data_IF_636180059991
#
_entry.id   IF_636180059991
#
_cell.length_a   1.000
_cell.length_b   1.000
_cell.length_c   1.000
_cell.angle_alpha   90.00
_cell.angle_beta   90.00
_cell.angle_gamma   90.00
#
_symmetry.space_group_name_H-M   'P 1'
#
loop_
_entity.id
_entity.type
_entity.pdbx_description
1 polymer ?
#
# COMPACT_ATOMS: atom_id res chain seq x y z
N UNK A 1 13.25 20.85 -26.06
CA UNK A 1 11.95 19.57 -26.23
C UNK A 1 12.23 18.38 -25.70
N UNK A 2 11.52 17.61 -24.67
CA UNK A 2 11.57 16.13 -24.70
C UNK A 2 10.89 15.56 -25.16
N UNK A 3 10.26 14.89 -26.06
CA UNK A 3 9.21 13.79 -26.37
C UNK A 3 8.67 12.41 -25.62
N UNK A 4 7.74 12.19 -25.17
CA UNK A 4 7.67 11.11 -24.40
C UNK A 4 6.37 10.44 -25.11
N UNK A 5 5.77 8.93 -25.34
CA UNK A 5 4.71 8.52 -25.61
C UNK A 5 3.79 9.21 -24.19
N UNK A 6 4.08 9.15 -23.31
CA UNK A 6 3.37 9.40 -22.42
C UNK A 6 3.73 10.15 -21.18
N UNK A 7 3.05 11.42 -20.41
CA UNK A 7 3.40 11.88 -19.63
C UNK A 7 2.49 11.72 -18.54
N UNK A 8 2.37 11.35 -17.28
CA UNK A 8 1.76 11.70 -15.94
C UNK A 8 1.79 12.63 -15.13
N UNK A 9 0.80 13.36 -14.96
CA UNK A 9 0.89 14.83 -14.55
C UNK A 9 0.42 13.77 -12.63
N UNK A 10 1.28 14.25 -11.72
CA UNK A 10 1.15 13.46 -10.91
C UNK A 10 1.96 12.50 -9.96
N UNK A 11 3.11 12.22 -8.64
CA UNK A 11 3.77 11.31 -8.55
C UNK A 11 3.51 10.88 -7.05
N UNK A 12 2.10 10.33 -6.95
CA UNK A 12 0.84 10.06 -5.74
C UNK A 12 0.88 9.00 -6.31
N UNK A 13 0.11 7.87 -4.88
CA UNK A 13 0.43 6.46 -5.39
C UNK A 13 -0.17 5.92 -6.98
N UNK A 14 -1.31 6.23 -7.13
CA UNK A 14 -1.92 6.39 -8.83
C UNK A 14 -0.92 6.60 -9.98
N UNK A 15 -0.59 7.70 -9.62
CA UNK A 15 0.64 8.09 -10.93
C UNK A 15 1.88 7.01 -11.19
N UNK A 16 2.19 6.73 -9.77
CA UNK A 16 3.63 5.98 -9.57
C UNK A 16 3.01 4.27 -10.05
N UNK A 17 2.03 4.23 -9.94
CA UNK A 17 1.43 2.53 -10.11
C UNK A 17 0.96 3.21 -11.15
N UNK A 18 0.66 3.60 -12.33
CA UNK A 18 0.81 3.44 -13.61
C UNK A 18 1.70 3.62 -14.31
N UNK A 19 3.20 4.46 -13.62
CA UNK A 19 3.99 4.57 -14.34
C UNK A 19 4.65 3.11 -14.18
N UNK A 20 4.75 2.42 -12.81
CA UNK A 20 4.83 1.20 -12.96
C UNK A 20 4.54 0.17 -14.02
N UNK A 21 2.92 -0.06 -14.28
CA UNK A 21 2.63 -0.93 -15.23
C UNK A 21 3.11 -0.53 -16.60
N UNK A 22 2.90 0.87 -16.99
CA UNK A 22 3.97 1.27 -18.28
C UNK A 22 5.19 0.80 -18.43
N UNK A 23 5.93 0.81 -17.63
CA UNK A 23 6.91 0.23 -17.58
C UNK A 23 7.20 -1.50 -17.48
N UNK A 24 6.11 -1.79 -17.04
CA UNK A 24 5.99 -3.19 -16.97
C UNK A 24 5.87 -4.04 -18.18
N UNK A 25 4.58 -3.12 -19.21
CA UNK A 25 4.46 -2.98 -20.26
C UNK A 25 5.80 -2.52 -21.64
N UNK A 26 6.54 -2.18 -21.23
CA UNK A 26 7.89 -1.63 -22.11
C UNK A 26 7.12 -0.52 -23.01
N UNK A 27 6.60 0.52 -22.19
CA UNK A 27 5.76 1.71 -22.69
C UNK A 27 7.03 2.94 -21.85
N UNK A 28 7.28 3.80 -22.50
CA UNK A 28 8.16 4.94 -22.07
C UNK A 28 7.79 5.73 -21.32
N UNK A 29 7.44 6.46 -20.25
CA UNK A 29 6.77 7.66 -19.92
C UNK A 29 7.58 8.67 -18.84
N UNK A 30 7.01 9.44 -18.73
CA UNK A 30 7.79 10.54 -17.42
C UNK A 30 6.81 10.99 -16.63
N UNK A 31 6.72 10.75 -15.41
CA UNK A 31 6.12 11.60 -14.38
C UNK A 31 6.27 12.51 -13.50
N UNK A 32 4.96 13.51 -13.74
CA UNK A 32 6.13 15.04 -12.90
C UNK A 32 5.39 15.17 -11.80
N UNK A 33 5.95 15.67 -10.79
CA UNK A 33 4.77 15.94 -9.00
C UNK A 33 5.58 17.53 -8.96
N UNK A 34 4.41 18.12 -8.47
CA UNK A 34 4.50 19.48 -8.21
C UNK A 34 5.28 20.00 -6.52
N UNK A 35 5.36 18.34 -5.97
CA UNK A 35 6.23 18.24 -4.29
C UNK A 35 7.22 17.49 -4.70
N UNK A 36 8.33 18.06 -3.91
CA UNK A 36 9.71 18.17 -4.03
C UNK A 36 9.53 16.72 -2.51
N UNK A 37 8.85 16.56 -1.95
CA UNK A 37 8.90 15.68 -0.79
C UNK A 37 7.71 15.38 -1.03
N UNK A 38 7.65 14.00 0.38
CA UNK A 38 6.76 13.09 0.67
C UNK A 38 5.72 13.75 1.40
N UNK A 39 4.18 14.06 1.00
CA UNK A 39 3.48 14.17 2.31
C UNK A 39 3.89 14.07 3.33
N UNK A 40 4.34 14.68 4.60
CA UNK A 40 3.86 14.31 6.24
C UNK A 40 2.97 13.24 6.64
N UNK A 41 1.73 13.60 6.47
CA UNK A 41 0.89 13.42 6.87
C UNK A 41 0.46 12.24 6.43
N UNK A 42 0.28 10.63 6.59
CA UNK A 42 -0.16 9.32 5.81
C UNK A 42 -1.46 9.77 5.57
N UNK A 43 -1.73 9.42 4.39
CA UNK A 43 -3.38 9.62 3.66
C UNK A 43 -4.01 8.19 3.08
N UNK A 44 -3.36 6.81 3.25
CA UNK A 44 -3.40 6.11 2.74
C UNK A 44 -2.52 5.15 3.94
N UNK A 45 -3.13 3.87 4.63
CA UNK A 45 -2.21 3.13 5.20
C UNK A 45 -2.80 1.80 5.23
N UNK A 46 -3.76 1.05 4.30
CA UNK A 46 -4.14 0.49 3.98
C UNK A 46 -4.09 -0.43 2.53
N UNK A 47 -3.38 -1.36 1.99
CA UNK A 47 -3.57 -1.88 0.50
C UNK A 47 -4.36 -3.19 0.44
N UNK A 48 -5.41 -2.89 -0.37
CA UNK A 48 -6.07 -3.95 -0.91
C UNK A 48 -5.15 -5.42 -1.33
N UNK A 49 -6.45 -6.83 -1.16
CA UNK A 49 -5.58 -7.89 -1.86
C UNK A 49 -5.35 -7.74 -3.35
N UNK A 50 -6.11 -7.28 -4.24
CA UNK A 50 -6.17 -6.89 -5.31
C UNK A 50 -5.16 -6.04 -6.26
N UNK A 51 -5.31 -4.60 -5.26
CA UNK A 51 -3.47 -4.00 -5.24
C UNK A 51 -1.79 -4.77 -5.16
N UNK A 52 -2.17 -5.11 -3.43
CA UNK A 52 -0.84 -6.64 -4.00
C UNK A 52 -0.39 -7.20 -4.60
N UNK A 53 -1.67 -7.96 -6.12
CA UNK A 53 -1.16 -8.54 -6.88
C UNK A 53 -0.57 -7.83 -7.90
N UNK A 54 -0.68 -6.52 -8.32
CA UNK A 54 -0.23 -5.85 -9.01
C UNK A 54 1.06 -5.40 -8.67
N UNK A 55 1.70 -5.27 -6.85
CA UNK A 55 3.04 -5.04 -6.26
C UNK A 55 3.71 -6.41 -6.54
N UNK A 56 3.14 -7.63 -6.40
CA UNK A 56 3.71 -9.26 -6.66
C UNK A 56 3.96 -8.61 -8.29
N UNK A 57 3.22 -8.66 -9.05
CA UNK A 57 3.22 -8.20 -10.73
C UNK A 57 4.81 -7.16 -10.82
N UNK A 58 4.59 -5.97 -10.19
CA UNK A 58 5.97 -5.50 -10.34
C UNK A 58 7.40 -6.00 -9.21
N UNK A 59 6.97 -6.47 -8.35
CA UNK A 59 7.99 -7.33 -7.96
C UNK A 59 8.61 -6.47 -6.64
N UNK A 60 7.41 -5.42 -5.80
CA UNK A 60 7.96 -4.86 -4.71
C UNK A 60 6.63 -5.31 -3.79
N UNK A 61 6.14 -6.49 -4.09
CA UNK A 61 5.19 -7.12 -2.61
C UNK A 61 5.67 -6.62 -1.36
N UNK A 62 7.12 -7.88 -1.53
CA UNK A 62 7.58 -8.15 -0.52
C UNK A 62 8.31 -6.73 0.29
N UNK A 63 8.67 -5.87 -0.61
CA UNK A 63 9.41 -4.50 -0.05
C UNK A 63 8.28 -3.78 0.74
N UNK A 64 7.07 -3.19 0.25
CA UNK A 64 5.82 -2.91 0.59
C UNK A 64 5.05 -3.67 2.03
N UNK A 65 5.19 -5.20 2.05
CA UNK A 65 4.97 -6.27 3.20
C UNK A 65 5.33 -5.45 3.99
N UNK A 66 6.74 -5.37 4.11
CA UNK A 66 8.26 -5.62 4.93
C UNK A 66 7.92 -3.96 5.83
N UNK A 67 7.76 -3.05 4.94
CA UNK A 67 7.33 -1.88 5.56
C UNK A 67 6.01 -1.21 6.33
N UNK A 68 5.17 -2.06 6.15
CA UNK A 68 3.85 -2.64 6.72
C UNK A 68 4.41 -2.89 8.87
N UNK A 69 2.91 -3.21 9.13
CA UNK A 69 2.56 -3.76 10.30
C UNK A 69 3.73 -5.21 10.47
N UNK A 70 4.42 -5.27 11.42
CA UNK A 70 4.96 -6.87 12.04
C UNK A 70 3.28 -7.41 11.95
N UNK A 71 4.39 -8.85 10.93
CA UNK A 71 3.47 -9.78 10.87
C UNK A 71 2.80 -10.57 12.22
N UNK A 72 3.07 -10.56 13.47
CA UNK A 72 2.82 -11.09 14.79
C UNK A 72 2.02 -9.79 15.17
N UNK A 73 1.86 -8.81 14.58
CA UNK A 73 0.77 -7.63 15.29
C UNK A 73 -0.34 -8.23 14.55
N UNK A 74 -1.82 -8.33 16.03
CA UNK A 74 -2.77 -8.65 15.54
C UNK A 74 -4.05 -7.45 14.81
N UNK A 75 -4.84 -8.01 13.85
CA UNK A 75 -5.00 -6.95 13.30
C UNK A 75 -6.58 -6.81 13.82
N UNK A 76 -6.94 -6.19 15.25
CA UNK A 76 -7.76 -6.00 15.86
C UNK A 76 -8.48 -4.76 15.85
N UNK A 77 -10.04 -5.09 16.22
CA UNK A 77 -11.23 -3.65 15.81
C UNK A 77 -11.48 -3.75 17.02
N UNK A 78 -11.45 -2.42 17.65
CA UNK A 78 -12.36 -2.03 18.66
C UNK A 78 -13.44 -1.04 19.37
N UNK A 79 -14.55 -1.37 19.60
CA UNK A 79 -15.42 -0.21 19.88
C UNK A 79 -15.21 0.40 21.05
N UNK A 80 -14.71 1.30 21.11
CA UNK A 80 -15.10 1.77 22.81
C UNK A 80 -15.65 3.13 23.46
N UNK A 81 -15.86 3.38 24.39
CA UNK A 81 -16.49 4.78 24.89
C UNK A 81 -15.83 6.00 25.25
N UNK A 82 -13.63 5.27 25.42
CA UNK A 82 -12.82 6.04 24.83
C UNK A 82 -11.67 5.22 25.14
N UNK A 83 -10.30 5.97 24.51
CA UNK A 83 -9.45 5.26 24.04
C UNK A 83 -8.38 4.46 25.59
N UNK A 84 -9.19 5.17 26.79
CA UNK A 84 -9.03 4.11 27.98
C UNK A 84 -10.29 3.64 28.62
N UNK A 85 -11.54 3.95 28.32
CA UNK A 85 -12.55 3.73 28.94
C UNK A 85 -13.09 1.81 28.76
N UNK A 86 -14.42 1.48 28.79
CA UNK A 86 -15.14 0.24 28.68
C UNK A 86 -15.03 0.04 27.16
N UNK A 87 -14.50 -0.96 26.96
CA UNK A 87 -15.05 -1.80 25.61
C UNK A 87 -16.75 -2.01 25.42
N UNK A 88 -16.59 -1.98 24.50
CA UNK A 88 -18.40 -2.24 24.01
C UNK A 88 -18.24 -3.23 23.37
N UNK A 89 -17.41 -3.56 21.87
CA UNK A 89 -17.65 -4.80 21.07
C UNK A 89 -15.94 -4.98 20.62
N UNK A 90 -15.36 -5.97 20.03
CA UNK A 90 -14.25 -6.31 19.33
C UNK A 90 -14.20 -7.45 18.95
N UNK A 91 -13.76 -7.11 17.31
CA UNK A 91 -13.26 -8.36 16.48
C UNK A 91 -11.72 -8.59 16.47
N UNK A 92 -11.48 -9.71 16.40
CA UNK A 92 -9.81 -9.98 16.20
C UNK A 92 -9.86 -10.51 15.08
N UNK A 93 -9.10 -10.14 14.15
CA UNK A 93 -9.01 -11.02 13.06
C UNK A 93 -7.02 -11.51 13.20
N UNK A 94 -6.61 -12.29 13.11
CA UNK A 94 -5.54 -13.10 12.55
C UNK A 94 -4.31 -12.51 12.35
N UNK A 95 -2.87 -12.53 13.07
CA UNK A 95 -2.22 -11.60 12.44
C UNK A 95 -1.34 -12.98 11.18
N UNK A 96 -0.98 -11.77 10.33
CA UNK A 96 -0.52 -12.57 9.20
C UNK A 96 0.68 -13.81 9.02
N UNK A 97 1.41 -13.81 10.41
CA UNK A 97 1.96 -14.62 10.70
C UNK A 97 1.09 -16.19 10.75
N UNK A 98 0.35 -16.04 11.41
CA UNK A 98 -1.00 -17.10 11.46
C UNK A 98 -1.69 -17.51 10.42
N UNK A 99 -1.91 -16.73 9.79
CA UNK A 99 -2.95 -16.82 8.17
C UNK A 99 -1.70 -17.76 7.42
N UNK A 100 -0.52 -17.69 7.23
CA UNK A 100 0.18 -17.92 6.91
C UNK A 100 0.30 -19.52 7.18
N UNK A 101 0.83 -19.73 8.82
CA UNK A 101 0.62 -21.09 9.06
C UNK A 101 -0.26 -22.22 8.72
N UNK A 102 -1.89 -21.53 8.37
CA UNK A 102 -2.40 -22.42 8.00
C UNK A 102 -2.86 -22.71 6.82
N UNK A 103 -1.91 -22.33 5.89
CA UNK A 103 -1.88 -22.62 4.63
C UNK A 103 -0.88 -23.74 4.32
N UNK A 104 -0.23 -24.29 4.79
CA UNK A 104 0.66 -24.64 4.69
C UNK A 104 0.57 -26.46 5.31
#
# INVERSE_FOLDING_TARGET
>A
VREVPVLISGGGSVGLSLAAELGWRDIDCVAIEQESSLNPHPRANAVANRTMEYYRRWGIDQAITNAGIPPDHPADYYWVSSLHGRKIYGISLPPFQKIREIKN
#
